data_IF_799816805959
#
_entry.id   IF_799816805959
#
_cell.length_a   1.000
_cell.length_b   1.000
_cell.length_c   1.000
_cell.angle_alpha   90.00
_cell.angle_beta   90.00
_cell.angle_gamma   90.00
#
_symmetry.space_group_name_H-M   'P 1'
#
loop_
_entity.id
_entity.type
_entity.pdbx_description
1 polymer ?
#
# COMPACT_ATOMS: atom_id res chain seq x y z
N UNK A 1 -35.94 32.06 21.44
CA UNK A 1 -34.14 32.15 21.06
C UNK A 1 -34.05 30.92 21.86
N UNK A 2 -33.39 30.18 20.17
CA UNK A 2 -33.18 28.29 19.91
C UNK A 2 -31.73 28.86 19.64
N UNK A 3 -30.87 28.20 20.65
CA UNK A 3 -29.43 28.58 21.00
C UNK A 3 -29.00 27.34 19.81
N UNK A 4 -28.49 27.62 18.51
CA UNK A 4 -27.81 26.88 17.83
C UNK A 4 -26.53 26.36 18.23
N UNK A 5 -26.04 25.22 19.03
CA UNK A 5 -25.00 24.67 19.60
C UNK A 5 -24.10 24.38 17.76
N UNK A 6 -22.98 25.25 18.21
CA UNK A 6 -21.81 25.02 16.80
C UNK A 6 -20.86 23.72 17.02
N UNK A 7 -20.92 22.75 15.81
CA UNK A 7 -20.45 21.40 15.66
C UNK A 7 -19.34 21.81 16.15
N UNK A 8 -18.71 21.14 17.37
CA UNK A 8 -17.12 21.10 17.64
C UNK A 8 -16.46 21.28 17.03
N UNK A 9 -15.96 21.71 16.81
CA UNK A 9 -14.02 21.66 15.44
C UNK A 9 -13.22 20.50 16.60
N UNK A 10 -13.48 19.32 15.57
CA UNK A 10 -12.83 18.39 16.07
C UNK A 10 -11.10 18.71 16.03
N UNK A 11 -10.73 18.66 16.92
CA UNK A 11 -9.21 18.95 17.27
C UNK A 11 -8.37 17.88 16.26
N UNK A 12 -8.22 17.99 15.04
CA UNK A 12 -7.15 17.40 14.20
C UNK A 12 -6.03 17.02 14.48
N UNK A 13 -5.67 17.41 15.70
CA UNK A 13 -4.14 17.45 16.37
C UNK A 13 -3.47 15.62 15.51
N UNK A 14 -2.69 15.55 15.44
CA UNK A 14 -2.06 14.34 15.01
C UNK A 14 -1.60 13.40 16.07
N UNK A 15 -2.03 12.57 16.60
CA UNK A 15 -1.33 11.54 17.74
C UNK A 15 0.09 12.06 17.58
N UNK A 16 1.19 12.05 19.01
CA UNK A 16 2.16 11.48 19.12
C UNK A 16 2.82 10.79 18.17
N UNK A 17 2.56 9.66 17.97
CA UNK A 17 2.94 8.39 16.83
C UNK A 17 2.79 8.49 15.58
N UNK A 18 1.53 9.26 15.01
CA UNK A 18 1.58 9.39 13.77
C UNK A 18 2.26 10.89 13.31
N UNK A 19 2.40 12.23 13.79
CA UNK A 19 3.11 13.43 13.29
C UNK A 19 4.18 13.04 12.61
N UNK A 20 3.77 13.38 11.67
CA UNK A 20 5.18 13.64 10.61
C UNK A 20 5.90 15.08 11.29
N UNK A 21 7.27 14.44 11.96
CA UNK A 21 7.90 15.68 12.19
C UNK A 21 8.78 16.30 11.29
N UNK A 22 9.52 15.63 10.18
CA UNK A 22 10.17 16.42 9.71
C UNK A 22 9.56 16.45 8.26
N UNK A 23 9.63 17.51 7.33
CA UNK A 23 9.10 18.31 6.25
C UNK A 23 7.38 18.24 6.33
N UNK A 24 6.63 18.56 7.77
CA UNK A 24 4.78 18.15 8.15
C UNK A 24 4.10 18.73 6.90
N UNK A 25 4.63 19.84 5.98
CA UNK A 25 3.57 20.41 4.78
C UNK A 25 3.52 19.07 3.86
N UNK A 26 4.19 17.62 4.03
CA UNK A 26 4.04 16.88 3.23
C UNK A 26 2.97 16.01 3.79
N UNK A 27 2.32 16.18 4.65
CA UNK A 27 2.07 15.17 5.72
C UNK A 27 0.07 15.55 5.34
N UNK A 28 -0.46 14.43 5.50
CA UNK A 28 -1.82 15.07 5.21
C UNK A 28 -2.34 13.79 6.57
N UNK A 29 -3.53 14.07 7.03
CA UNK A 29 -4.15 12.66 8.26
C UNK A 29 -5.33 13.14 7.94
N UNK A 30 -6.19 13.34 6.69
CA UNK A 30 -7.48 13.09 6.50
C UNK A 30 -7.93 11.67 5.81
N UNK A 31 -8.71 10.66 6.35
CA UNK A 31 -8.73 9.62 5.64
C UNK A 31 -9.03 9.48 4.52
N UNK A 32 -9.34 10.35 3.31
CA UNK A 32 -9.06 10.14 1.70
C UNK A 32 -7.97 10.24 1.58
N UNK A 33 -6.91 10.56 1.85
CA UNK A 33 -5.67 10.91 1.35
C UNK A 33 -4.90 9.29 2.31
N UNK A 34 -5.69 9.02 2.95
CA UNK A 34 -4.65 7.26 3.72
C UNK A 34 -5.00 6.44 2.55
N UNK A 35 -6.98 6.75 2.73
CA UNK A 35 -7.45 5.44 1.59
C UNK A 35 -7.25 5.32 0.05
N UNK A 36 -6.39 6.75 -0.14
CA UNK A 36 -6.11 6.71 -1.93
C UNK A 36 -4.58 6.16 -1.74
N UNK A 37 -3.76 6.21 -0.61
CA UNK A 37 -2.16 5.59 -0.86
C UNK A 37 -2.59 4.35 -0.49
N UNK A 38 -3.36 3.79 0.21
CA UNK A 38 -3.83 1.77 0.60
C UNK A 38 -4.50 1.30 -0.63
N UNK A 39 -5.14 2.01 -1.17
CA UNK A 39 -6.31 1.50 -2.65
C UNK A 39 -4.71 1.78 -3.84
N UNK A 40 -4.46 2.69 -4.09
CA UNK A 40 -3.28 2.31 -5.05
C UNK A 40 -2.03 1.47 -4.86
N UNK A 41 -1.54 1.09 -3.73
CA UNK A 41 -0.70 0.32 -3.71
C UNK A 41 -0.48 -1.24 -2.87
N UNK A 42 -0.29 -2.37 -3.99
CA UNK A 42 -0.27 -3.47 -4.18
C UNK A 42 -0.51 -4.48 -3.07
N UNK A 43 0.48 -3.61 -1.98
CA UNK A 43 1.15 -4.76 -0.72
C UNK A 43 1.43 -3.36 0.21
N UNK A 44 1.74 -4.15 1.41
CA UNK A 44 2.26 -3.61 2.63
C UNK A 44 3.32 -4.12 3.32
N UNK A 45 4.06 -3.13 3.61
CA UNK A 45 5.02 -4.09 4.68
C UNK A 45 4.47 -4.29 6.04
N UNK A 46 4.76 -4.88 6.88
CA UNK A 46 3.76 -4.98 8.04
C UNK A 46 5.44 -5.57 9.13
N UNK A 47 5.23 -4.66 10.14
CA UNK A 47 6.59 -4.53 10.93
C UNK A 47 5.74 -5.05 12.14
N UNK A 48 6.79 -5.73 13.46
CA UNK A 48 6.24 -6.06 14.30
C UNK A 48 7.62 -6.18 15.27
N UNK A 49 7.58 -6.29 16.87
CA UNK A 49 8.62 -6.53 17.55
C UNK A 49 8.60 -8.12 17.80
N UNK A 50 9.63 -8.69 17.83
CA UNK A 50 10.02 -10.30 18.06
C UNK A 50 11.45 -10.33 19.18
N UNK A 51 11.13 -10.69 19.90
CA UNK A 51 11.85 -11.43 20.77
C UNK A 51 13.29 -10.00 21.01
N UNK A 52 12.96 -8.67 21.24
CA UNK A 52 12.89 -7.33 21.03
C UNK A 52 13.68 -6.95 19.61
N UNK A 53 13.76 -7.78 18.88
CA UNK A 53 14.22 -7.85 17.22
C UNK A 53 12.85 -7.14 16.63
N UNK A 54 13.07 -5.76 15.52
CA UNK A 54 11.97 -5.92 14.58
C UNK A 54 12.18 -6.91 13.29
N UNK A 55 10.90 -7.08 12.97
CA UNK A 55 10.60 -7.88 11.63
C UNK A 55 9.91 -7.27 10.81
N UNK A 56 9.96 -7.38 9.94
CA UNK A 56 9.20 -6.80 8.63
C UNK A 56 8.64 -7.68 7.46
N UNK A 57 7.47 -7.66 6.93
CA UNK A 57 7.46 -8.87 6.12
C UNK A 57 6.43 -7.85 4.97
N UNK A 58 6.32 -8.16 3.83
CA UNK A 58 5.26 -7.57 2.72
C UNK A 58 4.32 -8.80 2.88
N UNK A 59 3.37 -8.22 2.48
CA UNK A 59 1.77 -8.45 2.35
C UNK A 59 0.35 -8.17 2.21
N UNK A 60 -0.20 -8.64 1.30
CA UNK A 60 -1.13 -8.41 0.63
C UNK A 60 -2.22 -7.75 1.50
N UNK A 61 -2.97 -6.67 1.19
CA UNK A 61 -4.02 -6.11 2.12
C UNK A 61 -5.17 -5.98 1.73
N UNK A 62 -5.93 -5.79 2.60
CA UNK A 62 -7.68 -5.31 2.25
C UNK A 62 -8.18 -4.10 2.67
N UNK A 63 -9.16 -3.21 2.88
CA UNK A 63 -9.96 -2.53 3.44
C UNK A 63 -11.31 -2.50 3.58
N UNK A 64 -12.03 -2.66 4.68
CA UNK A 64 -12.89 -3.28 5.61
C UNK A 64 -13.28 -2.50 7.13
N UNK A 65 -14.30 -1.68 6.63
CA UNK A 65 -14.70 -1.09 8.10
C UNK A 65 -14.00 0.05 8.95
N UNK A 66 -13.09 0.84 8.09
CA UNK A 66 -12.64 1.46 8.93
C UNK A 66 -10.66 0.81 9.48
N UNK A 67 -10.48 -0.08 8.70
CA UNK A 67 -9.12 -1.02 9.06
C UNK A 67 -8.52 -1.93 7.98
N UNK A 68 -7.23 -1.92 8.27
CA UNK A 68 -6.56 -2.70 7.05
C UNK A 68 -6.93 -3.94 7.87
N UNK A 69 -6.80 -4.69 7.01
CA UNK A 69 -7.27 -6.33 6.74
C UNK A 69 -5.96 -6.66 5.90
N UNK A 70 -5.16 -7.87 6.84
CA UNK A 70 -4.42 -8.74 6.94
C UNK A 70 -4.22 -9.99 6.63
N UNK A 71 -4.21 -11.11 5.86
CA UNK A 71 -4.51 -12.58 6.04
C UNK A 71 -2.80 -13.22 5.50
N UNK A 72 -3.28 -14.41 6.28
CA UNK A 72 -2.22 -15.37 6.45
C UNK A 72 -2.21 -16.34 6.94
N UNK A 73 -1.16 -16.95 7.12
CA UNK A 73 -1.20 -18.59 8.13
C UNK A 73 -1.00 -18.24 9.72
N UNK A 74 -2.42 -19.00 10.84
CA UNK A 74 -2.26 -18.79 12.25
C UNK A 74 -0.79 -19.03 12.28
N UNK A 75 -0.25 -20.20 11.60
CA UNK A 75 1.29 -20.54 12.02
C UNK A 75 2.50 -19.93 11.89
N UNK A 76 1.72 -18.53 11.05
CA UNK A 76 3.29 -17.38 10.73
C UNK A 76 3.35 -16.44 12.11
N UNK A 77 5.23 -16.18 12.41
CA UNK A 77 5.13 -15.54 13.65
C UNK A 77 4.62 -14.66 13.40
N UNK A 78 4.34 -13.30 12.47
CA UNK A 78 3.84 -12.27 12.78
C UNK A 78 2.51 -12.19 13.66
N UNK A 79 1.63 -13.22 13.01
CA UNK A 79 0.45 -13.52 13.81
C UNK A 79 0.48 -14.19 15.07
N UNK A 80 1.11 -14.48 15.64
CA UNK A 80 1.37 -15.15 16.65
C UNK A 80 2.10 -13.83 17.58
N UNK A 81 2.70 -13.35 17.35
CA UNK A 81 3.05 -11.46 17.77
C UNK A 81 2.57 -10.76 18.19
N UNK A 82 1.18 -10.84 17.45
CA UNK A 82 -0.24 -10.15 17.42
C UNK A 82 -0.91 -10.10 18.01
N UNK A 83 -1.37 -11.86 17.98
CA UNK A 83 -2.12 -12.39 19.25
C UNK A 83 -1.32 -12.02 20.39
N UNK A 84 -0.31 -11.64 20.81
CA UNK A 84 0.30 -11.84 21.99
C UNK A 84 0.19 -10.22 22.30
N UNK A 85 -0.43 -9.12 21.65
CA UNK A 85 -0.62 -8.40 21.81
C UNK A 85 0.67 -7.18 22.06
N UNK A 86 2.11 -7.43 20.66
CA UNK A 86 2.94 -6.78 20.03
C UNK A 86 2.36 -6.11 19.17
N UNK A 87 2.30 -4.25 19.24
CA UNK A 87 2.47 -3.47 18.29
C UNK A 87 2.74 -3.56 17.19
N UNK A 88 2.03 -3.10 16.23
CA UNK A 88 2.15 -3.01 14.71
C UNK A 88 2.43 -2.02 14.02
N UNK A 89 3.26 -1.95 13.11
CA UNK A 89 3.95 -0.36 12.14
C UNK A 89 3.14 -0.96 11.24
N UNK A 90 2.65 -0.58 9.84
CA UNK A 90 1.95 -0.86 8.93
C UNK A 90 2.38 0.44 7.79
N UNK A 91 3.16 -0.08 6.87
CA UNK A 91 3.60 0.90 5.80
C UNK A 91 2.94 0.87 4.51
N UNK A 92 2.84 1.39 3.21
CA UNK A 92 2.70 0.87 2.26
C UNK A 92 3.32 2.14 1.49
N UNK A 93 3.95 2.19 0.00
CA UNK A 93 4.62 2.74 -0.30
C UNK A 93 4.23 2.74 -2.02
N UNK A 94 4.26 3.92 -2.49
CA UNK A 94 4.37 4.37 -4.38
C UNK A 94 5.30 4.86 -4.46
N UNK A 95 5.95 4.22 -5.25
CA UNK A 95 7.17 5.56 -5.87
C UNK A 95 7.07 6.29 -7.37
N UNK A 96 6.44 7.58 -7.31
CA UNK A 96 6.32 8.19 -8.25
C UNK A 96 7.30 8.85 -9.38
N UNK A 97 8.60 8.52 -8.68
CA UNK A 97 9.68 9.04 -9.59
C UNK A 97 10.76 9.42 -8.90
N UNK A 98 12.10 9.57 -9.83
CA UNK A 98 13.33 10.10 -9.30
C UNK A 98 14.11 11.24 -9.20
N UNK A 99 14.09 11.82 -8.32
CA UNK A 99 14.81 13.37 -8.41
C UNK A 99 16.06 14.00 -8.59
N UNK A 100 16.40 14.02 -9.49
CA UNK A 100 18.05 14.48 -9.80
C UNK A 100 18.22 16.25 -9.77
N UNK A 101 18.78 16.43 -8.29
CA UNK A 101 19.31 17.59 -8.24
C UNK A 101 20.64 17.90 -8.97
N UNK A 102 21.31 19.20 -9.30
CA UNK A 102 22.33 19.18 -9.50
C UNK A 102 23.61 19.51 -8.89
N UNK A 103 23.15 18.86 -7.46
CA UNK A 103 24.16 18.20 -6.56
C UNK A 103 23.79 17.30 -5.26
N UNK A 104 24.51 16.63 -5.03
CA UNK A 104 24.60 14.70 -4.49
C UNK A 104 23.24 15.03 -3.38
N UNK A 105 23.38 16.03 -2.69
CA UNK A 105 22.37 16.09 -1.60
C UNK A 105 21.21 16.58 -1.83
N UNK A 106 20.83 17.04 -3.46
CA UNK A 106 19.61 17.14 -3.73
C UNK A 106 19.15 16.00 -4.64
N UNK A 107 19.23 15.31 -4.57
CA UNK A 107 18.88 14.04 -5.16
C UNK A 107 17.50 13.40 -4.28
N UNK A 108 16.62 13.08 -4.66
CA UNK A 108 15.23 12.76 -3.89
C UNK A 108 14.25 11.49 -4.75
N UNK A 109 13.04 11.72 -4.61
CA UNK A 109 12.18 10.70 -5.04
C UNK A 109 10.87 11.28 -4.76
N UNK A 110 10.19 11.46 -5.66
CA UNK A 110 8.30 11.67 -6.08
C UNK A 110 7.98 9.75 -5.45
N UNK A 111 6.69 10.45 -4.17
CA UNK A 111 6.19 9.15 -3.51
C UNK A 111 4.98 9.66 -2.64
N UNK A 112 3.99 8.52 -2.38
CA UNK A 112 3.09 8.86 -1.53
C UNK A 112 3.47 7.08 -0.88
N UNK A 113 2.85 7.56 0.42
CA UNK A 113 2.99 6.77 1.34
C UNK A 113 2.12 6.85 2.66
N UNK A 114 1.94 5.70 3.48
CA UNK A 114 1.17 5.32 5.09
C UNK A 114 1.81 5.01 5.51
N UNK A 115 1.34 5.75 6.87
CA UNK A 115 2.40 4.92 8.11
C UNK A 115 0.89 4.71 9.09
N UNK A 116 0.98 3.62 9.59
CA UNK A 116 -0.26 2.80 10.65
C UNK A 116 -0.09 2.56 11.91
N UNK A 117 0.49 3.13 12.93
CA UNK A 117 0.76 2.10 13.95
C UNK A 117 -0.86 1.80 14.90
N UNK A 118 -0.60 1.02 15.12
CA UNK A 118 -1.76 -0.01 15.97
C UNK A 118 -1.27 -1.16 16.90
N UNK A 119 -2.55 -2.39 17.00
CA UNK A 119 -2.26 -3.48 17.61
C UNK A 119 -3.33 -4.15 16.88
N UNK A 120 -3.06 -5.61 16.42
CA UNK A 120 -3.26 -6.25 15.44
C UNK A 120 -4.71 -7.15 16.08
N UNK A 121 -5.99 -7.20 15.84
CA UNK A 121 -6.93 -8.18 16.36
C UNK A 121 -7.52 -9.25 14.99
N UNK A 122 -7.02 -10.19 15.74
CA UNK A 122 -8.20 -11.26 14.83
C UNK A 122 -10.06 -11.29 14.42
N UNK A 123 -9.93 -11.21 13.71
CA UNK A 123 -10.99 -11.57 13.09
C UNK A 123 -11.59 -13.07 12.84
N UNK A 124 -12.81 -13.72 13.58
CA UNK A 124 -12.89 -14.60 13.68
C UNK A 124 -13.86 -15.52 13.65
N UNK A 125 -15.26 -14.36 13.45
CA UNK A 125 -16.33 -14.31 12.76
C UNK A 125 -16.52 -14.93 11.33
N UNK A 126 -17.30 -16.46 11.02
CA UNK A 126 -17.02 -16.56 9.50
C UNK A 126 -17.78 -15.38 8.61
N UNK A 127 -18.50 -14.99 9.03
CA UNK A 127 -19.16 -13.82 7.69
C UNK A 127 -18.22 -12.58 7.79
N UNK A 128 -17.49 -12.20 8.75
CA UNK A 128 -16.70 -11.24 8.72
C UNK A 128 -15.00 -11.69 8.56
N UNK A 129 -14.66 -13.50 7.83
CA UNK A 129 -13.61 -13.87 7.49
C UNK A 129 -13.98 -13.75 6.13
N UNK A 130 -14.84 -14.08 5.82
CA UNK A 130 -15.46 -13.51 4.15
C UNK A 130 -15.65 -12.79 3.70
N UNK A 131 -15.98 -11.49 4.60
CA UNK A 131 -15.40 -10.17 4.30
C UNK A 131 -14.29 -9.70 3.84
N UNK A 132 -13.44 -10.26 4.63
CA UNK A 132 -12.49 -9.79 5.11
C UNK A 132 -11.30 -10.57 3.71
N UNK A 133 -11.65 -11.25 3.63
CA UNK A 133 -10.67 -12.12 2.55
C UNK A 133 -11.48 -11.68 0.99
N UNK A 134 -12.75 -11.57 0.88
CA UNK A 134 -13.08 -11.12 -0.51
C UNK A 134 -12.50 -9.31 -0.38
N UNK A 135 -12.34 -8.60 0.77
CA UNK A 135 -11.88 -7.10 0.61
C UNK A 135 -10.16 -7.21 0.17
N UNK A 136 -9.15 -8.48 0.85
CA UNK A 136 -8.31 -8.43 -0.18
C UNK A 136 -8.13 -9.10 -0.87
N UNK A 137 -9.00 -10.11 -1.74
CA UNK A 137 -8.95 -10.47 -2.80
C UNK A 137 -9.39 -9.00 -4.31
N UNK A 138 -10.27 -8.56 -3.66
CA UNK A 138 -11.00 -7.44 -4.47
C UNK A 138 -9.67 -6.02 -4.88
N UNK A 139 -8.98 -6.00 -3.48
CA UNK A 139 -7.91 -5.14 -3.69
C UNK A 139 -6.72 -5.19 -4.31
N UNK A 140 -6.57 -6.64 -4.73
CA UNK A 140 -5.30 -7.48 -5.73
C UNK A 140 -6.00 -7.11 -7.19
N UNK A 141 -6.92 -7.28 -7.11
CA UNK A 141 -7.81 -7.26 -8.68
C UNK A 141 -9.25 -7.47 -8.59
N UNK A 142 -9.61 -5.99 -8.95
CA UNK A 142 -10.94 -6.20 -8.90
C UNK A 142 -11.73 -7.03 -9.63
N UNK A 143 -12.94 -7.22 -9.73
CA UNK A 143 -14.24 -8.18 -9.82
C UNK A 143 -13.77 -9.40 -9.96
N UNK A 144 -12.40 -10.16 -9.25
CA UNK A 144 -11.76 -11.27 -9.04
C UNK A 144 -12.93 -12.02 -8.18
N UNK A 145 -13.04 -11.71 -6.91
CA UNK A 145 -13.95 -12.49 -6.34
C UNK A 145 -15.15 -12.64 -6.73
N UNK A 146 -16.35 -12.58 -7.48
CA UNK A 146 -17.55 -12.65 -8.33
C UNK A 146 -17.01 -14.37 -9.05
N UNK A 147 -16.11 -14.16 -9.44
CA UNK A 147 -15.37 -15.60 -10.69
C UNK A 147 -14.57 -16.59 -9.73
N UNK A 148 -14.18 -16.50 -8.57
CA UNK A 148 -13.30 -17.70 -7.75
C UNK A 148 -14.50 -18.66 -7.06
N UNK A 149 -14.27 -19.64 -6.73
CA UNK A 149 -14.96 -20.46 -5.69
C UNK A 149 -14.63 -19.45 -4.35
N UNK A 150 -16.27 -19.70 -3.53
CA UNK A 150 -15.94 -18.96 -1.81
C UNK A 150 -15.16 -20.07 -1.01
N UNK A 151 -14.67 -19.77 -0.13
CA UNK A 151 -13.86 -20.42 0.64
C UNK A 151 -14.47 -21.17 1.21
N UNK A 152 -14.08 -22.72 1.81
CA UNK A 152 -14.62 -24.03 1.95
C UNK A 152 -14.83 -23.76 3.83
N UNK A 153 -15.86 -24.09 4.79
CA UNK A 153 -15.86 -23.94 6.11
C UNK A 153 -14.65 -24.27 6.98
N UNK A 154 -13.49 -25.36 5.81
CA UNK A 154 -12.28 -25.81 6.39
C UNK A 154 -11.04 -24.72 6.01
N UNK A 155 -11.40 -24.28 4.80
CA UNK A 155 -10.25 -23.14 4.80
C UNK A 155 -10.57 -21.98 5.29
N UNK A 156 -11.77 -21.38 6.06
CA UNK A 156 -12.11 -20.31 6.63
C UNK A 156 -11.86 -20.51 8.24
N UNK A 157 -11.79 -22.04 8.43
CA UNK A 157 -11.10 -22.25 10.10
C UNK A 157 -9.22 -21.94 10.09
N UNK A 158 -8.83 -22.86 8.55
CA UNK A 158 -7.12 -22.76 8.41
C UNK A 158 -6.67 -20.96 8.16
N UNK A 159 -7.66 -20.12 7.63
CA UNK A 159 -7.56 -18.44 7.59
C UNK A 159 -7.21 -17.75 8.83
N UNK A 160 -5.54 -17.43 9.15
CA UNK A 160 -5.82 -16.08 9.91
C UNK A 160 -6.42 -14.97 8.96
N UNK A 161 -7.07 -14.06 9.83
CA UNK A 161 -7.32 -12.73 9.40
C UNK A 161 -7.01 -11.89 10.57
N UNK A 162 -6.82 -11.11 10.51
CA UNK A 162 -6.48 -9.76 11.23
C UNK A 162 -6.81 -8.57 10.67
N UNK A 163 -7.35 -7.55 11.65
CA UNK A 163 -7.86 -6.07 11.65
C UNK A 163 -6.62 -5.43 12.57
N UNK A 164 -6.39 -4.31 11.57
CA UNK A 164 -5.39 -2.81 11.91
C UNK A 164 -6.17 -1.72 12.25
N UNK A 165 -6.74 -0.97 12.93
CA UNK A 165 -7.83 -0.01 12.24
C UNK A 165 -6.68 1.34 12.10
N UNK A 166 -7.28 1.68 11.37
CA UNK A 166 -6.82 3.33 10.70
C UNK A 166 -6.41 4.42 11.39
N UNK A 167 -7.27 4.04 12.77
CA UNK A 167 -7.04 5.75 13.41
C UNK A 167 -6.02 6.15 13.76
N UNK A 168 -4.88 5.46 13.61
CA UNK A 168 -3.41 5.29 14.18
C UNK A 168 -2.77 5.99 12.39
N UNK A 169 -3.42 6.42 11.63
CA UNK A 169 -2.85 6.59 10.39
C UNK A 169 -1.96 8.10 9.95
N UNK A 170 -0.93 8.28 8.70
CA UNK A 170 -0.73 9.64 8.43
C UNK A 170 -0.16 9.06 7.14
N UNK A 171 -0.49 9.58 6.19
CA UNK A 171 -0.16 9.84 4.94
C UNK A 171 0.95 10.98 4.69
N UNK A 172 1.95 10.68 3.77
CA UNK A 172 3.03 11.90 3.65
C UNK A 172 3.48 11.80 1.56
N UNK A 173 2.86 12.77 1.38
CA UNK A 173 3.22 12.86 -0.44
C UNK A 173 4.54 13.91 -0.33
N UNK A 174 5.59 13.40 -1.69
CA UNK A 174 6.39 14.14 -2.17
C UNK A 174 5.57 14.55 -3.70
N UNK A 175 6.10 15.48 -4.43
CA UNK A 175 5.60 15.87 -5.52
C UNK A 175 6.65 16.60 -6.53
N UNK A 176 6.54 16.97 -7.61
CA UNK A 176 7.40 17.96 -8.36
C UNK A 176 9.10 17.67 -8.65
N UNK A 177 9.82 18.56 -9.01
CA UNK A 177 10.89 18.53 -9.26
C UNK A 177 12.14 18.97 -8.21
N UNK A 178 13.49 19.12 -8.58
CA UNK A 178 14.48 19.37 -7.41
C UNK A 178 14.03 20.53 -6.75
N UNK A 179 14.62 21.12 -5.42
CA UNK A 179 14.70 22.03 -4.70
C UNK A 179 16.47 22.33 -4.92
N UNK A 180 17.00 22.90 -6.04
CA UNK A 180 18.09 22.96 -5.69
C UNK A 180 18.47 24.61 -5.02
N UNK A 181 19.65 25.01 -4.03
CA UNK A 181 19.48 26.27 -4.17
C UNK A 181 20.10 27.07 -5.19
N UNK A 182 19.84 28.35 -5.11
CA UNK A 182 20.10 29.76 -6.10
C UNK A 182 21.66 29.36 -6.86
N UNK A 183 22.83 29.21 -6.09
CA UNK A 183 23.99 28.73 -6.43
C UNK A 183 24.06 27.90 -6.88
N UNK A 184 23.11 26.57 -7.22
CA UNK A 184 23.68 25.60 -8.11
C UNK A 184 22.73 25.74 -9.22
N UNK A 185 21.98 26.68 -9.41
CA UNK A 185 20.62 26.72 -10.49
C UNK A 185 21.83 26.63 -11.97
N UNK A 186 23.06 27.68 -11.70
CA UNK A 186 23.69 28.19 -13.14
C UNK A 186 24.68 26.69 -13.39
N UNK A 187 24.71 25.47 -12.52
CA UNK A 187 25.63 24.91 -13.00
C UNK A 187 24.96 23.57 -14.00
N UNK A 188 26.12 23.86 -15.09
CA UNK A 188 25.75 22.52 -16.39
C UNK A 188 25.53 21.13 -16.03
N UNK A 189 24.66 20.99 -15.18
CA UNK A 189 24.78 19.55 -14.66
C UNK A 189 22.91 19.65 -15.22
N UNK A 190 22.31 18.27 -15.73
CA UNK A 190 20.86 18.56 -15.85
C UNK A 190 20.33 17.74 -14.38
N UNK A 191 18.92 18.38 -14.41
CA UNK A 191 18.48 18.19 -13.00
C UNK A 191 16.88 18.12 -13.64
N UNK A 192 16.29 17.59 -12.95
CA UNK A 192 14.48 17.12 -12.92
C UNK A 192 14.25 16.25 -12.46
N UNK A 193 13.25 15.57 -12.78
CA UNK A 193 12.36 13.88 -12.02
C UNK A 193 11.80 13.10 -13.25
N UNK A 194 12.36 11.90 -13.21
CA UNK A 194 12.15 10.99 -13.77
C UNK A 194 10.78 10.42 -13.33
N UNK A 195 9.52 10.35 -13.51
CA UNK A 195 8.44 9.79 -13.05
C UNK A 195 8.69 8.31 -13.62
N UNK A 196 8.02 7.58 -12.30
CA UNK A 196 8.10 6.25 -12.07
C UNK A 196 6.76 5.95 -12.13
N UNK A 197 6.34 4.46 -12.43
CA UNK A 197 4.97 4.06 -12.76
C UNK A 197 5.20 2.21 -12.15
N UNK A 198 3.99 1.95 -11.71
CA UNK A 198 4.10 0.36 -11.43
C UNK A 198 3.09 -0.43 -13.21
N UNK A 199 3.81 -1.14 -13.51
CA UNK A 199 3.03 -1.48 -14.56
C UNK A 199 2.95 -3.28 -14.67
N UNK A 200 1.90 -3.87 -15.21
CA UNK A 200 2.13 -5.01 -14.81
C UNK A 200 2.51 -5.99 -16.17
N UNK A 201 2.91 -7.22 -16.48
CA UNK A 201 3.26 -7.90 -17.73
C UNK A 201 1.88 -8.40 -18.38
N UNK A 202 2.43 -9.07 -19.61
CA UNK A 202 1.14 -9.98 -19.47
C UNK A 202 0.33 -11.07 -18.87
N UNK A 203 -0.54 -11.60 -18.83
CA UNK A 203 -1.45 -12.59 -18.09
C UNK A 203 -0.41 -14.00 -18.61
N UNK A 204 0.36 -14.74 -18.30
CA UNK A 204 0.70 -15.84 -17.76
C UNK A 204 -0.06 -17.42 -17.22
N UNK A 205 -0.42 -18.42 -18.07
CA UNK A 205 -1.92 -19.38 -17.26
C UNK A 205 -0.63 -20.23 -17.02
N UNK A 206 -1.61 -20.89 -15.72
CA UNK A 206 -1.13 -21.76 -14.81
C UNK A 206 -0.57 -23.36 -15.67
N UNK A 207 0.26 -23.55 -15.34
CA UNK A 207 0.00 -25.29 -15.81
C UNK A 207 -0.91 -25.54 -15.33
N UNK A 208 -1.53 -26.45 -16.35
CA UNK A 208 -2.49 -27.79 -16.08
C UNK A 208 -3.65 -26.65 -16.45
N UNK A 209 -3.96 -25.80 -16.94
CA UNK A 209 -5.62 -24.50 -17.14
C UNK A 209 -6.12 -25.20 -18.49
N UNK A 210 -7.48 -25.37 -18.06
CA UNK A 210 -8.32 -26.52 -19.42
C UNK A 210 -7.89 -25.34 -20.51
N UNK A 211 -8.09 -26.11 -21.81
CA UNK A 211 -8.14 -25.59 -23.13
C UNK A 211 -9.30 -24.40 -23.23
N UNK A 212 -9.19 -23.24 -23.75
CA UNK A 212 -10.49 -22.55 -23.90
C UNK A 212 -10.63 -21.68 -23.12
N UNK A 213 -10.14 -21.59 -21.68
CA UNK A 213 -10.08 -20.56 -20.55
C UNK A 213 -9.13 -19.37 -20.90
N UNK A 214 -9.82 -18.05 -21.56
CA UNK A 214 -9.01 -17.11 -21.55
C UNK A 214 -8.96 -16.05 -20.46
N UNK A 215 -8.01 -15.64 -20.49
CA UNK A 215 -7.43 -14.29 -18.98
C UNK A 215 -8.84 -13.26 -19.24
N UNK A 216 -9.35 -13.02 -18.08
CA UNK A 216 -10.94 -12.51 -17.90
C UNK A 216 -10.26 -10.61 -18.48
N UNK A 217 -11.65 -10.00 -18.76
CA UNK A 217 -11.68 -8.92 -19.82
C UNK A 217 -10.80 -7.81 -18.38
N UNK A 218 -11.30 -7.55 -17.43
CA UNK A 218 -10.76 -6.78 -16.27
C UNK A 218 -9.39 -6.77 -16.07
N UNK A 219 -8.50 -7.91 -16.31
CA UNK A 219 -7.29 -8.11 -16.56
C UNK A 219 -6.56 -7.14 -17.70
N UNK A 220 -7.38 -6.54 -18.17
CA UNK A 220 -6.92 -5.45 -19.22
C UNK A 220 -6.76 -3.97 -18.90
N UNK A 221 -8.01 -3.90 -17.30
CA UNK A 221 -7.33 -2.52 -16.52
C UNK A 221 -6.30 -2.28 -15.87
N UNK A 222 -5.63 -3.62 -15.83
CA UNK A 222 -4.08 -3.04 -15.33
C UNK A 222 -3.34 -2.15 -15.89
N UNK A 223 -2.55 -1.30 -15.73
CA UNK A 223 -1.70 -0.58 -16.16
C UNK A 223 -0.77 -1.38 -16.54
N UNK A 224 -0.31 -1.56 -18.02
CA UNK A 224 0.54 -2.55 -18.96
C UNK A 224 1.56 -1.55 -19.35
N UNK A 225 3.14 -2.54 -19.02
CA UNK A 225 3.84 -1.67 -19.99
C UNK A 225 3.30 -1.19 -21.54
N UNK A 226 4.31 -0.25 -22.18
CA UNK A 226 4.00 -0.46 -23.58
C UNK A 226 4.76 -1.69 -24.31
N UNK A 227 4.59 -2.07 -25.12
CA UNK A 227 5.30 -3.25 -26.23
C UNK A 227 6.54 -2.81 -26.27
N UNK A 228 7.57 -3.97 -25.66
CA UNK A 228 8.87 -3.72 -25.96
C UNK A 228 9.61 -3.50 -27.57
N UNK A 229 9.76 -2.05 -28.00
CA UNK A 229 10.78 -1.78 -29.21
C UNK A 229 11.53 -3.32 -29.52
N UNK A 230 10.73 -3.56 -30.67
CA UNK A 230 11.86 -4.59 -31.56
C UNK A 230 12.94 -4.31 -31.43
N UNK A 231 13.82 -5.95 -30.86
CA UNK A 231 15.36 -5.44 -30.57
C UNK A 231 16.21 -5.15 -32.20
N UNK A 232 16.78 -3.96 -31.88
CA UNK A 232 17.65 -3.59 -32.42
C UNK A 232 18.60 -4.61 -33.23
N UNK A 233 18.89 -4.70 -34.10
CA UNK A 233 19.03 -5.66 -35.09
C UNK A 233 20.14 -4.79 -34.90
N UNK A 234 21.89 -5.58 -34.84
CA UNK A 234 22.82 -4.81 -34.22
C UNK A 234 23.92 -6.07 -35.69
N UNK A 235 23.56 -5.02 -36.88
CA UNK A 235 24.35 -4.75 -37.90
C UNK A 235 25.81 -4.67 -37.36
N UNK A 236 26.45 -5.89 -37.37
CA UNK A 236 27.99 -5.88 -37.00
C UNK A 236 28.61 -5.65 -38.72
N UNK A 237 29.17 -4.64 -38.07
CA UNK A 237 30.18 -3.83 -39.51
C UNK A 237 31.63 -4.35 -38.33
#
# INVERSE_FOLDING_TARGET
MTMTTDPATVDCTPSPLVRVRRKPGRARYDMAAVHAVLDAAPFSHVATVRNGRPVVLPMAHGRLDGSLVLHGSHAAGLFRDAAAGSPVCITATLLDGLVLGRSARNHSMNYRSVTIHGHATAITEPDEVIAGLQAVVEHLIRGRWQQVRKPSTAEIRETALWRVPLAQASAKTRSGSTLDPDDDRCLPVWAGHIPARLVFGQPIAADGLPPGIEPPDYLRLLPTAPAAPPPVSSSRR
#
